data_IF_830887572206
#
_entry.id   IF_830887572206
#
_cell.length_a   1.000
_cell.length_b   1.000
_cell.length_c   1.000
_cell.angle_alpha   90.00
_cell.angle_beta   90.00
_cell.angle_gamma   90.00
#
_symmetry.space_group_name_H-M   'P 1'
#
loop_
_entity.id
_entity.type
_entity.pdbx_description
1 polymer ?
#
# COMPACT_ATOMS: atom_id res chain seq x y z
N UNK A 1 -16.00 4.85 -9.61
CA UNK A 1 -15.07 4.48 -8.63
C UNK A 1 -14.36 4.12 -7.58
N UNK A 2 -13.71 3.10 -6.88
CA UNK A 2 -13.61 2.61 -6.04
C UNK A 2 -12.82 3.10 -5.02
N UNK A 3 -13.29 4.02 -3.63
CA UNK A 3 -13.22 4.71 -2.92
C UNK A 3 -11.75 3.89 -2.46
N UNK A 4 -12.12 3.04 -2.23
CA UNK A 4 -10.78 2.28 -1.28
C UNK A 4 -9.52 2.24 -1.66
N UNK A 5 -9.64 2.30 -3.10
CA UNK A 5 -8.19 2.54 -4.35
C UNK A 5 -7.42 3.82 -3.36
N UNK A 6 -8.10 4.87 -3.53
CA UNK A 6 -7.52 6.33 -3.32
C UNK A 6 -7.58 5.93 -1.92
N UNK A 7 -8.23 5.35 -0.67
CA UNK A 7 -7.72 5.43 0.73
C UNK A 7 -6.39 4.76 0.53
N UNK A 8 -6.04 3.45 -0.13
CA UNK A 8 -4.71 2.74 0.39
C UNK A 8 -4.10 3.59 -0.87
N UNK A 9 -3.98 3.91 -1.47
CA UNK A 9 -2.76 4.93 -2.62
C UNK A 9 -2.53 6.15 -1.48
N UNK A 10 -3.51 6.91 -0.29
CA UNK A 10 -2.73 7.89 0.36
C UNK A 10 -2.32 7.30 1.63
N UNK A 11 -3.00 5.98 1.98
CA UNK A 11 -2.00 5.19 3.07
C UNK A 11 -0.49 4.44 3.04
N UNK A 12 -0.94 4.31 1.90
CA UNK A 12 0.70 3.88 1.33
C UNK A 12 1.63 5.29 0.97
N UNK A 13 1.51 6.01 0.75
CA UNK A 13 2.25 7.74 0.11
C UNK A 13 2.92 8.14 1.60
N UNK A 14 1.73 8.18 2.93
CA UNK A 14 2.31 8.28 3.98
C UNK A 14 2.91 7.46 4.50
N UNK A 15 2.73 5.96 4.46
CA UNK A 15 3.28 5.14 5.21
C UNK A 15 5.28 4.94 4.61
N UNK A 16 5.19 5.00 3.18
CA UNK A 16 6.83 4.33 2.55
C UNK A 16 7.28 5.52 3.16
N UNK A 17 7.68 6.72 3.60
CA UNK A 17 8.78 7.59 4.10
C UNK A 17 8.87 7.51 5.39
N UNK A 18 8.24 6.63 6.16
CA UNK A 18 7.92 6.20 7.87
C UNK A 18 8.97 4.63 7.42
N UNK A 19 8.58 4.05 6.38
CA UNK A 19 9.52 2.68 6.37
C UNK A 19 10.50 2.75 6.07
N UNK A 20 11.21 3.43 5.28
CA UNK A 20 12.21 3.90 4.56
C UNK A 20 13.28 4.41 5.83
N UNK A 21 12.87 5.43 6.47
CA UNK A 21 13.39 5.82 7.14
C UNK A 21 13.66 4.82 8.81
N UNK A 22 13.10 4.17 8.79
CA UNK A 22 12.79 3.14 9.65
C UNK A 22 13.79 1.59 8.86
N UNK A 23 14.21 1.87 8.34
CA UNK A 23 15.24 0.47 6.83
C UNK A 23 14.51 -0.46 6.85
N UNK A 24 12.90 -0.13 6.50
CA UNK A 24 12.51 -1.62 6.15
C UNK A 24 12.21 -1.26 4.58
N UNK A 25 12.42 -3.13 3.85
CA UNK A 25 12.17 -3.03 2.32
C UNK A 25 10.34 -2.68 2.44
N UNK A 26 10.81 -1.90 0.96
CA UNK A 26 9.15 -1.47 0.84
C UNK A 26 8.99 -1.54 -0.69
N UNK A 27 9.74 -2.88 -1.29
CA UNK A 27 9.82 -3.33 -2.61
C UNK A 27 8.40 -4.03 -2.75
N UNK A 28 7.53 -4.59 -2.15
CA UNK A 28 6.31 -5.18 -1.94
C UNK A 28 5.46 -3.77 -2.22
N UNK A 29 5.86 -3.02 -1.73
CA UNK A 29 4.68 -1.79 -1.20
C UNK A 29 4.64 -0.78 -2.37
N UNK A 30 5.82 -0.28 -2.89
CA UNK A 30 5.77 0.25 -4.14
C UNK A 30 5.07 -0.84 -5.38
N UNK A 31 5.21 -1.78 -5.60
CA UNK A 31 4.71 -2.38 -6.74
C UNK A 31 2.93 -2.39 -6.29
N UNK A 32 2.74 -2.93 -5.16
CA UNK A 32 1.39 -2.43 -4.55
C UNK A 32 0.59 -0.51 -5.17
N UNK A 33 1.51 -0.20 -4.86
CA UNK A 33 0.82 1.43 -4.92
C UNK A 33 0.91 1.97 -6.62
N UNK A 34 1.90 0.99 -7.31
CA UNK A 34 1.95 1.05 -8.76
C UNK A 34 0.62 0.60 -9.42
N UNK A 35 0.03 -0.50 -8.98
CA UNK A 35 -1.14 -1.30 -9.28
C UNK A 35 -2.22 -0.36 -8.71
N UNK A 36 -2.20 0.25 -7.46
CA UNK A 36 -3.58 0.87 -7.21
C UNK A 36 -3.26 1.84 -8.39
N UNK A 37 -2.16 2.83 -8.37
CA UNK A 37 -2.40 3.93 -9.55
C UNK A 37 -3.20 3.87 -10.82
N UNK A 38 -2.82 2.83 -11.58
CA UNK A 38 -2.65 2.12 -12.70
C UNK A 38 -4.34 2.40 -12.43
N UNK A 39 -5.28 1.18 -11.47
CA UNK A 39 -6.65 0.90 -11.18
C UNK A 39 -7.43 2.02 -11.03
N UNK A 40 -6.73 3.28 -10.51
CA UNK A 40 -7.13 4.42 -10.47
C UNK A 40 -7.42 5.35 -11.94
N UNK A 41 -6.05 5.52 -13.07
CA UNK A 41 -5.94 5.81 -13.45
C UNK A 41 -7.20 5.18 -14.74
N UNK A 42 -7.97 3.84 -15.03
CA UNK A 42 -8.69 3.53 -15.67
C UNK A 42 -7.72 2.09 -16.29
N UNK A 43 -6.89 1.76 -15.55
CA UNK A 43 -5.97 0.65 -16.37
C UNK A 43 -6.31 -0.67 -16.11
N UNK A 44 -5.71 -1.49 -15.16
CA UNK A 44 -6.00 -3.08 -15.34
C UNK A 44 -6.98 -2.94 -14.08
N UNK A 45 -7.82 -3.18 -13.90
CA UNK A 45 -9.30 -3.26 -13.12
C UNK A 45 -8.04 -4.28 -11.42
N UNK A 46 -8.42 -3.70 -10.32
CA UNK A 46 -8.07 -4.43 -9.30
C UNK A 46 -9.56 -4.82 -8.69
N UNK A 47 -9.26 -6.41 -8.10
CA UNK A 47 -10.74 -6.93 -7.39
C UNK A 47 -10.57 -6.90 -5.69
N UNK A 48 -11.65 -6.88 -5.19
CA UNK A 48 -11.63 -6.55 -3.94
C UNK A 48 -10.66 -7.56 -2.97
N UNK A 49 -10.73 -8.88 -3.44
CA UNK A 49 -9.46 -9.46 -2.70
C UNK A 49 -8.42 -8.97 -2.98
N UNK A 50 -7.80 -8.74 -3.94
CA UNK A 50 -6.51 -8.06 -4.51
C UNK A 50 -6.31 -6.55 -3.05
N UNK A 51 -7.67 -5.74 -3.66
CA UNK A 51 -7.11 -5.01 -2.32
C UNK A 51 -7.11 -4.94 -0.65
N UNK A 52 -8.11 -6.04 -0.44
CA UNK A 52 -8.21 -6.91 0.77
C UNK A 52 -6.47 -6.87 1.01
N UNK A 53 -5.91 -7.79 0.18
CA UNK A 53 -4.48 -8.40 0.24
C UNK A 53 -3.62 -6.84 0.78
N UNK A 54 -3.62 -5.86 -0.04
CA UNK A 54 -2.92 -4.77 -0.39
C UNK A 54 -3.06 -3.94 1.24
N UNK A 55 -4.31 -4.16 1.61
CA UNK A 55 -4.47 -3.36 2.64
C UNK A 55 -3.27 -3.95 3.99
N UNK A 56 -4.16 -5.65 3.91
CA UNK A 56 -3.34 -6.54 4.91
C UNK A 56 -1.98 -6.38 4.80
N UNK A 57 -1.55 -6.42 3.98
CA UNK A 57 0.20 -6.05 3.24
C UNK A 57 0.64 -4.95 4.29
N UNK A 58 0.14 -3.54 3.68
CA UNK A 58 0.24 -2.43 4.08
C UNK A 58 -0.13 -2.42 6.36
N UNK A 59 -0.88 -3.08 6.26
CA UNK A 59 -0.88 -3.29 8.01
C UNK A 59 0.15 -4.13 8.36
N UNK A 60 0.58 -5.43 7.96
CA UNK A 60 1.93 -5.74 8.12
C UNK A 60 2.92 -4.88 8.40
N UNK A 61 3.19 -4.37 7.56
CA UNK A 61 4.15 -3.54 7.45
C UNK A 61 4.08 -2.18 8.46
N UNK A 62 3.20 -1.78 8.69
CA UNK A 62 3.33 -1.15 9.91
C UNK A 62 3.12 -1.29 11.27
N UNK A 63 2.67 -2.92 11.65
CA UNK A 63 2.81 -3.49 12.47
C UNK A 63 4.58 -3.83 12.81
N UNK A 64 5.11 -4.08 11.51
CA UNK A 64 6.61 -4.32 11.69
C UNK A 64 7.32 -2.75 12.21
N UNK A 65 6.92 -2.05 11.64
CA UNK A 65 7.11 -0.69 12.15
C UNK A 65 7.27 -0.51 13.68
N UNK A 66 6.42 -0.89 14.09
CA UNK A 66 5.85 -0.74 15.26
C UNK A 66 6.67 -1.08 16.32
N UNK A 67 6.67 -2.28 15.92
CA UNK A 67 7.69 -3.80 16.68
C UNK A 67 9.12 -3.21 16.51
N UNK A 68 9.13 -2.57 16.04
CA UNK A 68 10.99 -2.20 15.18
C UNK A 68 11.04 -0.82 16.76
N UNK A 69 10.15 -0.22 16.77
CA UNK A 69 10.20 0.72 18.16
C UNK A 69 10.06 0.06 19.61
#
# INVERSE_FOLDING_TARGET
>A
MNPAIFDLIEKGLLLLPVLVDAGIKITTQVEQLIALNKAAAGGTPITDDELAKIRADFDAALDEFNTDL
#
